data_IF_697367559242
#
_entry.id   IF_697367559242
#
_cell.length_a   1.000
_cell.length_b   1.000
_cell.length_c   1.000
_cell.angle_alpha   90.00
_cell.angle_beta   90.00
_cell.angle_gamma   90.00
#
_symmetry.space_group_name_H-M   'P 1'
#
loop_
_entity.id
_entity.type
_entity.pdbx_description
1 polymer ?
#
# COMPACT_ATOMS: atom_id res chain seq x y z
N UNK A 1 18.35 16.66 6.55
CA UNK A 1 18.33 15.64 5.11
C UNK A 1 19.00 13.72 4.91
N UNK A 2 20.24 14.23 6.20
CA UNK A 2 20.91 12.69 6.12
C UNK A 2 19.81 11.34 6.26
N UNK A 3 19.43 11.56 7.33
CA UNK A 3 18.52 10.33 7.46
C UNK A 3 17.71 9.90 6.24
N UNK A 4 16.68 11.33 5.55
CA UNK A 4 16.08 10.71 4.22
C UNK A 4 17.48 10.29 3.14
N UNK A 5 18.35 10.77 3.26
CA UNK A 5 18.97 9.88 2.19
C UNK A 5 19.67 8.56 2.87
N UNK A 6 19.45 8.13 3.87
CA UNK A 6 19.47 7.15 4.40
C UNK A 6 18.71 6.15 4.13
N UNK A 7 17.69 6.74 4.41
CA UNK A 7 16.21 6.28 3.53
C UNK A 7 15.99 5.63 2.45
N UNK A 8 16.45 6.89 1.52
CA UNK A 8 16.27 6.71 -0.39
C UNK A 8 17.50 5.40 -0.84
N UNK A 9 18.47 5.28 0.39
CA UNK A 9 19.64 4.18 0.04
C UNK A 9 18.82 2.70 0.72
N UNK A 10 18.30 2.66 1.60
CA UNK A 10 17.19 1.51 1.93
C UNK A 10 16.39 1.21 0.97
N UNK A 11 15.98 2.49 0.28
CA UNK A 11 14.43 1.47 -0.12
C UNK A 11 14.73 1.75 -1.85
N UNK A 12 15.92 2.51 -2.30
CA UNK A 12 15.99 2.19 -3.94
C UNK A 12 17.31 1.69 -4.40
N UNK A 13 18.08 1.66 -3.38
CA UNK A 13 19.74 1.24 -4.14
C UNK A 13 19.49 -0.67 -3.87
N UNK A 14 20.12 -0.76 -4.85
CA UNK A 14 19.83 -2.47 -5.25
C UNK A 14 21.12 -2.92 -4.29
N UNK A 15 21.44 -3.39 -3.75
CA UNK A 15 22.82 -4.08 -3.53
C UNK A 15 22.91 -5.71 -3.70
N UNK A 16 23.83 -6.03 -3.68
CA UNK A 16 24.33 -7.41 -4.13
C UNK A 16 24.79 -8.20 -3.29
N UNK A 17 24.11 -9.06 -2.55
CA UNK A 17 24.28 -10.05 -1.50
C UNK A 17 23.78 -11.68 -1.57
N UNK A 18 24.76 -12.15 -1.53
CA UNK A 18 24.59 -13.84 -1.60
C UNK A 18 24.12 -14.04 -2.93
N UNK A 19 24.82 -13.46 -3.76
CA UNK A 19 24.15 -13.57 -5.21
C UNK A 19 22.77 -12.66 -5.86
N UNK A 20 22.45 -11.84 -4.93
CA UNK A 20 20.94 -11.96 -4.52
C UNK A 20 21.00 -10.33 -5.16
N UNK A 21 20.23 -9.11 -5.95
CA UNK A 21 20.29 -8.25 -6.45
C UNK A 21 18.95 -7.86 -6.22
N UNK A 22 18.84 -7.38 -4.93
CA UNK A 22 18.05 -6.22 -4.29
C UNK A 22 17.86 -5.74 -3.45
N UNK A 23 16.83 -4.77 -2.83
CA UNK A 23 16.95 -3.03 -1.61
C UNK A 23 17.53 -4.17 -0.42
N UNK A 24 18.07 -3.26 0.21
CA UNK A 24 18.14 -3.67 1.90
C UNK A 24 17.38 -3.79 2.40
N UNK A 25 16.65 -3.37 2.12
CA UNK A 25 15.18 -3.31 3.61
C UNK A 25 14.58 -5.31 3.05
N UNK A 26 15.04 -5.31 1.50
CA UNK A 26 14.27 -6.86 1.34
C UNK A 26 15.95 -7.97 2.05
N UNK A 27 16.92 -7.52 2.33
CA UNK A 27 17.84 -8.34 2.37
C UNK A 27 17.53 -8.10 3.76
N UNK A 28 17.09 -7.43 4.69
CA UNK A 28 16.99 -7.46 5.92
C UNK A 28 16.25 -8.26 6.56
N UNK A 29 14.80 -8.00 5.72
CA UNK A 29 13.58 -9.25 5.99
C UNK A 29 14.05 -10.38 5.81
N UNK A 30 14.27 -10.70 4.34
CA UNK A 30 14.85 -11.91 3.86
C UNK A 30 16.00 -12.80 5.39
N UNK A 31 16.96 -12.20 5.80
CA UNK A 31 17.94 -12.52 6.93
C UNK A 31 17.29 -12.98 8.19
N UNK A 32 16.46 -11.67 8.59
CA UNK A 32 15.61 -12.04 10.14
C UNK A 32 14.75 -13.32 9.79
N UNK A 33 14.19 -13.45 9.02
CA UNK A 33 13.50 -14.52 8.53
C UNK A 33 14.05 -15.83 7.86
N UNK A 34 15.19 -16.17 7.69
CA UNK A 34 16.09 -17.08 7.82
C UNK A 34 16.97 -16.90 9.93
N UNK A 35 16.78 -15.76 10.29
CA UNK A 35 17.20 -16.26 11.31
C UNK A 35 16.08 -16.69 12.34
N UNK A 36 14.88 -16.26 11.83
CA UNK A 36 14.09 -16.61 13.29
C UNK A 36 13.28 -17.97 12.63
N UNK A 37 13.75 -18.76 11.23
CA UNK A 37 13.49 -19.86 10.77
C UNK A 37 11.72 -20.52 11.29
N UNK A 38 11.45 -21.52 11.57
CA UNK A 38 10.38 -22.20 12.27
C UNK A 38 9.41 -20.98 13.43
N UNK A 39 10.22 -20.18 13.94
CA UNK A 39 9.50 -19.60 14.80
C UNK A 39 8.60 -18.36 13.84
N UNK A 40 9.15 -18.28 12.48
CA UNK A 40 8.52 -17.21 11.85
C UNK A 40 7.08 -17.13 11.88
N UNK A 41 6.19 -18.28 11.49
CA UNK A 41 4.72 -18.82 11.84
C UNK A 41 4.36 -18.32 13.28
N UNK A 42 4.96 -18.97 14.13
CA UNK A 42 4.60 -18.06 15.66
C UNK A 42 5.05 -16.82 16.03
N UNK A 43 5.72 -16.34 15.39
CA UNK A 43 5.61 -14.72 15.43
C UNK A 43 4.57 -14.20 14.37
N UNK A 44 4.45 -14.59 13.57
CA UNK A 44 2.93 -14.16 12.61
C UNK A 44 1.53 -14.78 13.27
N UNK A 45 1.53 -15.82 13.70
CA UNK A 45 0.30 -16.31 14.68
C UNK A 45 0.06 -15.25 15.72
N UNK A 46 1.20 -14.37 16.51
CA UNK A 46 1.03 -14.08 18.00
C UNK A 46 0.81 -12.43 16.99
N UNK A 47 0.77 -12.08 15.70
CA UNK A 47 0.53 -10.88 15.21
C UNK A 47 -1.15 -11.20 15.10
N UNK A 48 -1.54 -11.64 14.65
CA UNK A 48 -2.69 -12.30 13.71
C UNK A 48 -3.60 -12.04 15.66
N UNK A 49 -3.07 -12.87 16.52
CA UNK A 49 -3.92 -13.01 17.65
C UNK A 49 -3.96 -11.80 18.39
N UNK A 50 -2.91 -10.72 18.42
CA UNK A 50 -3.01 -9.50 19.03
C UNK A 50 -3.84 -8.46 18.57
N UNK A 51 -3.73 -8.72 17.18
CA UNK A 51 -4.57 -8.06 16.07
C UNK A 51 -5.97 -8.32 15.61
N UNK A 52 -6.52 -9.55 16.33
CA UNK A 52 -8.11 -9.69 16.34
C UNK A 52 -8.98 -9.38 18.06
N UNK A 53 -7.75 -9.19 19.26
CA UNK A 53 -8.10 -9.00 20.41
C UNK A 53 -7.94 -7.66 20.43
N UNK A 54 -6.95 -6.51 19.38
CA UNK A 54 -7.02 -5.10 19.86
C UNK A 54 -8.45 -4.58 20.01
N UNK A 55 -9.46 -4.81 18.51
CA UNK A 55 -10.90 -4.10 18.76
C UNK A 55 -11.88 -4.57 19.48
N UNK A 56 -11.36 -5.68 20.25
CA UNK A 56 -12.24 -6.43 21.04
C UNK A 56 -12.11 -6.02 22.41
N UNK A 57 -10.71 -5.74 22.64
CA UNK A 57 -10.14 -4.90 24.08
C UNK A 57 -10.52 -3.51 23.90
N UNK A 58 -10.62 -2.47 22.72
CA UNK A 58 -11.10 -1.13 22.46
C UNK A 58 -12.62 -1.07 22.61
N UNK A 59 -13.35 -1.57 22.19
CA UNK A 59 -14.80 -2.03 21.96
C UNK A 59 -15.14 -1.74 20.45
N UNK A 60 -14.49 -1.38 19.80
CA UNK A 60 -14.60 -0.91 18.77
C UNK A 60 -15.63 -1.99 17.68
N UNK A 61 -15.60 -3.10 17.97
CA UNK A 61 -16.72 -4.15 17.34
C UNK A 61 -17.72 -3.50 17.76
N UNK A 62 -18.35 -2.53 18.71
CA UNK A 62 -19.83 -2.25 19.24
C UNK A 62 -19.88 -1.10 18.15
N UNK A 63 -19.09 0.32 17.72
CA UNK A 63 -19.64 1.09 17.57
C UNK A 63 -20.21 1.14 15.85
N UNK A 64 -19.74 0.12 15.12
CA UNK A 64 -21.02 0.16 13.64
C UNK A 64 -20.70 -1.56 12.93
N UNK A 65 -22.06 -1.22 12.09
CA UNK A 65 -21.89 -3.45 11.95
C UNK A 65 -20.93 -3.21 11.00
N UNK A 66 -19.78 -2.23 10.48
CA UNK A 66 -18.70 -2.49 9.86
C UNK A 66 -17.62 -3.00 10.44
N UNK A 67 -17.43 -2.21 11.78
CA UNK A 67 -16.41 -2.77 12.62
C UNK A 67 -16.66 -3.82 13.14
N UNK A 68 -17.95 -4.19 13.47
CA UNK A 68 -18.82 -6.04 13.70
C UNK A 68 -18.51 -6.49 12.99
N UNK A 69 -18.30 -6.63 11.37
CA UNK A 69 -18.30 -7.46 10.53
C UNK A 69 -16.34 -7.70 10.17
N UNK A 70 -15.63 -6.98 10.47
CA UNK A 70 -14.14 -6.50 10.41
C UNK A 70 -13.50 -7.34 11.65
N UNK A 71 -14.42 -6.92 12.55
CA UNK A 71 -13.54 -8.09 13.86
C UNK A 71 -14.19 -9.46 13.71
N UNK A 72 -15.16 -9.75 13.20
CA UNK A 72 -15.27 -11.45 13.20
C UNK A 72 -14.37 -11.77 12.04
N UNK A 73 -14.25 -10.89 11.04
CA UNK A 73 -13.47 -11.65 9.92
C UNK A 73 -11.77 -11.52 10.53
N UNK A 74 -11.37 -10.96 11.36
CA UNK A 74 -10.06 -11.16 12.32
C UNK A 74 -10.21 -11.95 13.28
N UNK A 75 -11.35 -12.57 13.66
CA UNK A 75 -11.36 -14.16 14.72
C UNK A 75 -11.64 -14.88 13.61
N UNK A 76 -12.08 -14.91 12.57
CA UNK A 76 -11.60 -16.17 11.59
C UNK A 76 -10.09 -16.17 10.98
N UNK A 77 -9.71 -14.95 10.57
CA UNK A 77 -8.41 -15.02 10.87
C UNK A 77 -7.23 -15.57 11.49
N UNK A 78 -7.72 -15.44 13.11
CA UNK A 78 -7.05 -16.49 13.92
C UNK A 78 -7.31 -18.23 13.09
N UNK A 79 -8.32 -18.68 13.10
CA UNK A 79 -8.60 -19.72 12.87
C UNK A 79 -8.38 -20.38 11.51
N UNK A 80 -7.95 -19.69 10.78
CA UNK A 80 -7.29 -20.05 9.21
C UNK A 80 -5.57 -19.81 9.58
N UNK A 81 -5.05 -18.94 10.35
CA UNK A 81 -3.64 -19.37 10.35
C UNK A 81 -3.45 -20.28 11.61
N UNK A 82 -4.33 -21.01 12.16
CA UNK A 82 -3.68 -21.68 12.99
C UNK A 82 -3.93 -23.32 12.39
N UNK A 83 -5.05 -23.38 11.50
CA UNK A 83 -5.05 -24.33 10.36
C UNK A 83 -3.88 -24.31 9.54
N UNK A 84 -3.29 -23.08 8.99
CA UNK A 84 -1.91 -23.20 8.41
C UNK A 84 -0.97 -23.72 9.25
N UNK A 85 -0.92 -23.16 10.57
CA UNK A 85 0.66 -23.61 10.99
C UNK A 85 0.49 -24.74 11.44
N UNK A 86 -0.62 -25.54 11.66
CA UNK A 86 -0.78 -26.87 12.21
C UNK A 86 -1.00 -28.14 11.37
N UNK A 87 -1.34 -28.07 10.20
CA UNK A 87 -1.53 -28.32 9.28
C UNK A 87 -3.12 -29.15 9.56
N UNK A 88 -3.92 -28.81 10.32
CA UNK A 88 -5.36 -29.16 10.79
C UNK A 88 -6.30 -28.29 9.53
N UNK A 89 -7.33 -29.24 9.22
CA UNK A 89 -8.43 -28.97 8.57
C UNK A 89 -8.54 -29.55 6.66
N UNK A 90 -9.31 -28.88 6.55
CA UNK A 90 -10.03 -29.88 4.71
C UNK A 90 -8.45 -29.85 4.16
N UNK A 91 -8.35 -30.55 3.52
CA UNK A 91 -7.38 -31.04 2.78
C UNK A 91 -7.19 -30.09 1.57
N UNK A 92 -8.57 -29.50 0.48
CA UNK A 92 -8.03 -28.61 0.11
C UNK A 92 -7.63 -27.57 0.40
N UNK A 93 -7.56 -27.12 1.64
CA UNK A 93 -7.68 -26.15 1.77
C UNK A 93 -5.71 -25.64 1.95
N UNK A 94 -5.20 -27.07 2.28
CA UNK A 94 -3.58 -27.44 1.92
C UNK A 94 -2.81 -27.47 0.84
N UNK A 95 -3.75 -27.44 -0.11
CA UNK A 95 -3.03 -27.47 -1.30
C UNK A 95 -2.04 -26.01 -1.83
N UNK A 96 -1.02 -26.44 -2.45
CA UNK A 96 0.15 -25.01 -2.44
C UNK A 96 -0.46 -23.88 -3.12
N UNK A 97 -1.35 -23.38 -3.44
CA UNK A 97 -1.64 -22.51 -3.79
C UNK A 97 -2.70 -21.34 -2.83
N UNK A 98 -3.18 -22.43 -1.51
CA UNK A 98 -4.09 -22.13 -0.35
C UNK A 98 -3.40 -21.33 0.68
N UNK A 99 -3.42 -21.73 1.32
CA UNK A 99 -2.93 -21.61 2.76
C UNK A 99 -1.77 -21.68 2.75
N UNK A 100 -0.87 -22.67 2.20
CA UNK A 100 0.67 -22.38 2.51
C UNK A 100 1.17 -21.55 1.91
N UNK A 101 0.60 -21.16 0.72
CA UNK A 101 0.77 -19.52 0.04
C UNK A 101 0.93 -18.51 0.43
N UNK A 102 -0.97 -18.07 1.14
CA UNK A 102 -1.39 -16.94 1.87
C UNK A 102 -0.38 -16.91 3.04
N UNK A 103 -0.42 -18.23 4.24
CA UNK A 103 0.62 -18.09 5.39
C UNK A 103 1.63 -17.90 5.06
N UNK A 104 2.76 -18.35 4.05
CA UNK A 104 3.88 -18.30 4.20
C UNK A 104 4.89 -17.36 3.06
N UNK A 105 4.16 -17.12 2.07
CA UNK A 105 4.42 -16.03 1.22
C UNK A 105 4.12 -14.91 1.29
N UNK A 106 2.99 -14.53 1.80
CA UNK A 106 2.16 -13.33 2.20
C UNK A 106 1.97 -13.03 3.51
N UNK A 107 1.64 -13.58 4.56
CA UNK A 107 1.51 -13.38 6.28
C UNK A 107 2.98 -12.95 6.95
N UNK A 108 3.57 -14.10 6.73
CA UNK A 108 4.74 -14.28 7.30
C UNK A 108 6.13 -12.62 6.88
N UNK A 109 5.92 -12.85 5.42
CA UNK A 109 6.63 -11.60 5.31
C UNK A 109 6.39 -10.23 5.36
N UNK A 110 5.17 -10.12 5.57
CA UNK A 110 4.19 -8.93 5.58
C UNK A 110 4.45 -8.76 7.15
N UNK A 111 4.28 -9.37 7.89
CA UNK A 111 4.42 -8.95 9.83
C UNK A 111 5.73 -8.88 9.82
N UNK A 112 6.79 -8.97 9.12
CA UNK A 112 8.05 -8.59 8.84
C UNK A 112 8.16 -7.20 8.53
N UNK A 113 8.00 -6.70 7.21
CA UNK A 113 8.39 -5.74 5.86
C UNK A 113 7.29 -5.07 7.03
N UNK A 114 6.43 -5.01 7.38
CA UNK A 114 5.64 -3.56 7.51
C UNK A 114 6.47 -3.28 8.92
N UNK A 115 6.95 -3.27 10.13
CA UNK A 115 7.82 -3.10 11.22
C UNK A 115 8.67 -2.31 10.98
N UNK A 116 9.79 -2.82 9.71
CA UNK A 116 10.96 -2.76 9.67
C UNK A 116 10.79 -1.42 8.74
N UNK A 117 10.09 -1.72 7.50
CA UNK A 117 9.74 -0.91 6.51
C UNK A 117 9.60 0.36 7.22
N UNK A 118 8.39 0.53 8.13
CA UNK A 118 8.35 1.92 8.61
C UNK A 118 9.03 2.48 9.62
N UNK A 119 10.21 1.95 10.16
CA UNK A 119 11.65 2.13 10.74
C UNK A 119 12.17 3.37 9.68
N UNK A 120 12.48 2.52 8.44
CA UNK A 120 13.15 3.43 6.89
C UNK A 120 12.45 4.28 6.21
N UNK A 121 11.13 4.27 6.51
CA UNK A 121 9.84 4.69 6.22
C UNK A 121 9.93 6.61 6.75
N UNK A 122 9.87 6.26 8.03
CA UNK A 122 10.27 7.64 8.70
C UNK A 122 11.35 8.45 8.56
N UNK A 123 12.58 7.86 8.09
CA UNK A 123 13.81 8.62 7.47
C UNK A 123 13.28 9.33 6.00
N UNK A 124 12.40 9.24 5.68
CA UNK A 124 12.26 9.76 4.22
C UNK A 124 11.34 11.06 4.57
N UNK A 125 10.29 10.35 5.36
CA UNK A 125 9.47 11.31 6.12
C UNK A 125 9.13 12.58 6.99
N UNK A 126 10.24 12.50 7.60
CA UNK A 126 9.95 13.06 8.62
C UNK A 126 11.32 14.32 9.23
N UNK A 127 11.93 13.93 7.94
CA UNK A 127 13.67 14.96 8.22
C UNK A 127 13.27 15.80 6.71
N UNK A 128 12.27 16.54 6.19
CA UNK A 128 11.88 17.59 5.80
C UNK A 128 12.00 17.06 4.05
N UNK A 129 12.29 15.75 3.80
CA UNK A 129 12.77 15.80 1.89
C UNK A 129 10.86 15.80 1.56
N UNK A 130 10.05 15.02 2.26
CA UNK A 130 8.88 15.68 1.69
C UNK A 130 8.05 17.16 1.38
N UNK A 131 8.21 17.74 2.19
CA UNK A 131 8.24 19.31 2.07
C UNK A 131 8.76 19.80 1.07
N UNK A 132 10.22 19.25 0.95
CA UNK A 132 11.00 19.83 -0.37
C UNK A 132 10.93 19.46 -1.56
N UNK A 133 10.33 18.37 -1.47
CA UNK A 133 9.78 18.18 -2.58
C UNK A 133 8.00 17.96 -2.92
N UNK A 134 7.53 18.54 -2.48
CA UNK A 134 6.22 19.12 -2.47
C UNK A 134 5.84 20.04 -2.59
N UNK A 135 6.67 21.43 -2.50
CA UNK A 135 7.22 22.56 -2.71
C UNK A 135 7.26 22.42 -4.24
N UNK A 136 8.35 21.39 -4.61
CA UNK A 136 9.20 22.13 -6.02
C UNK A 136 8.03 20.75 -6.92
N UNK A 137 7.27 20.55 -6.97
CA UNK A 137 6.52 19.75 -7.56
C UNK A 137 4.97 20.50 -7.69
N UNK A 138 4.52 21.62 -6.59
CA UNK A 138 4.01 22.13 -6.78
C UNK A 138 3.11 23.27 -8.16
N UNK A 139 4.02 23.80 -9.10
CA UNK A 139 3.34 24.32 -9.88
C UNK A 139 2.64 23.16 -11.51
N UNK A 140 3.08 21.54 -11.04
CA UNK A 140 2.70 20.73 -11.74
C UNK A 140 1.23 19.94 -11.48
N UNK A 141 1.15 20.18 -10.23
CA UNK A 141 -0.55 19.66 -9.19
C UNK A 141 -1.59 20.36 -9.90
N UNK A 142 -1.91 22.00 -10.26
CA UNK A 142 -3.00 22.60 -10.67
C UNK A 142 -3.75 22.10 -11.95
N UNK A 143 -2.37 22.27 -13.16
CA UNK A 143 -2.82 21.84 -14.09
C UNK A 143 -2.93 21.13 -14.38
N UNK A 144 -2.32 19.69 -14.36
CA UNK A 144 -2.84 18.20 -14.69
C UNK A 144 -3.41 17.55 -13.87
N UNK A 145 -3.66 17.91 -12.58
CA UNK A 145 -4.11 17.08 -11.44
C UNK A 145 -5.38 17.87 -11.21
N UNK A 146 -5.66 19.00 -10.98
CA UNK A 146 -6.84 20.02 -10.71
C UNK A 146 -7.00 20.08 -9.04
N UNK A 147 -5.65 20.07 -8.31
CA UNK A 147 -5.13 20.23 -7.11
C UNK A 147 -4.56 21.12 -6.80
N UNK A 148 -4.39 21.78 -5.56
CA UNK A 148 -3.61 22.82 -4.84
C UNK A 148 -2.20 21.89 -5.07
N UNK A 149 -1.24 22.84 -5.33
CA UNK A 149 0.01 22.39 -5.10
C UNK A 149 0.57 21.91 -3.38
N UNK A 150 0.24 22.02 -2.60
CA UNK A 150 0.27 21.48 -1.24
C UNK A 150 0.16 19.67 -0.92
N UNK A 151 -0.93 19.40 -2.29
CA UNK A 151 -1.37 18.38 -1.95
C UNK A 151 -0.43 17.28 -2.78
N UNK A 152 0.94 18.05 -3.48
CA UNK A 152 1.93 16.92 -3.54
C UNK A 152 2.60 16.06 -2.01
N UNK A 153 2.73 17.04 -1.34
CA UNK A 153 3.21 16.58 0.20
C UNK A 153 1.81 15.20 0.74
N UNK A 154 0.64 15.20 0.18
CA UNK A 154 -0.40 14.04 0.27
C UNK A 154 -0.11 13.31 -0.31
N UNK A 155 0.52 12.98 -1.60
CA UNK A 155 0.55 11.93 -2.56
C UNK A 155 2.01 11.57 -2.22
N UNK A 156 3.17 12.51 -2.01
CA UNK A 156 4.07 11.67 -1.46
C UNK A 156 3.99 10.53 -0.08
N UNK A 157 3.37 11.77 0.67
CA UNK A 157 3.20 11.15 2.08
C UNK A 157 2.78 9.64 1.88
N UNK A 158 1.41 9.45 1.08
CA UNK A 158 0.44 8.48 0.94
C UNK A 158 1.49 7.38 -0.18
N UNK A 159 1.89 7.67 -0.96
CA UNK A 159 2.65 6.81 -1.65
C UNK A 159 4.33 5.72 -1.01
N UNK A 160 4.97 7.29 -0.47
CA UNK A 160 6.22 6.23 0.98
C UNK A 160 5.86 6.00 2.13
N UNK A 161 4.79 6.54 2.89
CA UNK A 161 4.36 6.53 4.25
C UNK A 161 3.44 5.25 4.10
N UNK A 162 1.79 5.65 4.05
CA UNK A 162 0.53 5.05 3.94
C UNK A 162 -0.11 5.70 3.41
N UNK A 163 -1.22 5.48 2.79
CA UNK A 163 -2.65 6.08 2.60
C UNK A 163 -3.41 6.69 3.61
N UNK A 164 -3.46 5.96 4.87
CA UNK A 164 -4.33 6.14 5.86
C UNK A 164 -3.47 7.76 6.14
N UNK A 165 -1.94 8.26 6.14
CA UNK A 165 -1.43 9.18 6.53
C UNK A 165 -1.88 10.06 5.57
N UNK A 166 -1.77 9.42 4.04
CA UNK A 166 -2.21 10.99 3.30
C UNK A 166 -3.64 11.00 3.70
N UNK A 167 -4.31 10.73 3.68
CA UNK A 167 -5.80 10.35 3.90
C UNK A 167 -6.34 11.40 5.50
N UNK A 168 -5.15 11.15 6.48
CA UNK A 168 -5.28 11.95 7.78
C UNK A 168 -5.15 13.31 7.44
N UNK A 169 -4.30 13.57 6.76
CA UNK A 169 -3.52 14.55 6.35
C UNK A 169 -4.72 15.36 5.39
N UNK A 170 -5.01 14.73 4.30
CA UNK A 170 -6.20 15.41 3.43
C UNK A 170 -7.27 15.91 3.70
N UNK A 171 -7.97 15.24 5.08
CA UNK A 171 -9.25 15.84 5.83
C UNK A 171 -8.67 16.48 6.78
N UNK A 172 -7.56 16.58 7.17
CA UNK A 172 -7.34 18.26 8.38
C UNK A 172 -7.31 19.41 7.30
N UNK A 173 -6.75 18.98 6.30
CA UNK A 173 -6.27 20.26 5.13
C UNK A 173 -7.98 20.72 4.69
N UNK A 174 -9.05 19.71 4.56
CA UNK A 174 -10.60 19.92 4.06
C UNK A 174 -11.14 20.29 5.52
N UNK A 175 -10.90 19.79 6.13
CA UNK A 175 -11.36 20.39 7.63
C UNK A 175 -11.18 21.85 7.90
N UNK A 176 -9.71 22.30 7.47
CA UNK A 176 -9.40 23.54 7.92
C UNK A 176 -9.91 24.71 6.56
N UNK A 177 -10.56 23.76 5.57
CA UNK A 177 -11.42 25.04 4.35
C UNK A 177 -10.41 25.08 3.15
N UNK A 178 -9.27 24.75 3.58
CA UNK A 178 -7.77 25.01 2.43
C UNK A 178 -8.06 23.99 1.30
N UNK A 179 -8.90 22.41 0.94
CA UNK A 179 -9.13 21.87 0.25
C UNK A 179 -10.81 22.19 -0.13
N UNK A 180 -10.87 22.33 -1.02
CA UNK A 180 -12.11 22.00 -1.75
C UNK A 180 -13.02 20.53 -1.98
N UNK A 181 -14.28 20.20 -1.47
CA UNK A 181 -14.32 18.75 -1.66
C UNK A 181 -13.97 17.95 -2.76
N UNK A 182 -14.10 18.55 -3.96
CA UNK A 182 -13.58 17.70 -5.40
C UNK A 182 -12.19 17.96 -5.00
N UNK A 183 -11.50 18.37 -4.42
CA UNK A 183 -9.91 18.65 -4.13
C UNK A 183 -9.52 17.09 -2.95
N UNK A 184 -10.12 17.16 -2.20
CA UNK A 184 -9.60 16.27 -1.34
C UNK A 184 -10.37 14.75 -1.80
N UNK A 185 -11.63 14.66 -2.62
CA UNK A 185 -11.96 13.61 -3.45
C UNK A 185 -11.18 12.94 -4.51
N UNK A 186 -10.31 14.03 -4.90
CA UNK A 186 -9.24 13.65 -6.00
C UNK A 186 -7.98 13.36 -5.08
N UNK A 187 -7.34 13.68 -4.26
CA UNK A 187 -6.41 13.50 -3.47
C UNK A 187 -6.75 12.16 -2.77
N UNK A 188 -7.74 11.84 -2.22
CA UNK A 188 -8.21 10.73 -1.26
C UNK A 188 -8.34 9.47 -2.54
N UNK A 189 -8.96 9.62 -3.99
CA UNK A 189 -8.81 8.87 -4.57
C UNK A 189 -8.04 8.54 -5.32
N UNK A 190 -7.16 9.47 -6.00
CA UNK A 190 -5.79 9.38 -7.25
C UNK A 190 -4.21 9.19 -6.46
N UNK A 191 -4.10 9.73 -4.93
CA UNK A 191 -2.75 9.73 -4.33
C UNK A 191 -3.08 8.63 -3.29
N UNK A 192 -3.97 8.77 -3.21
CA UNK A 192 -4.19 7.35 -1.87
C UNK A 192 -3.96 6.00 -1.98
N UNK A 193 -2.61 5.60 -2.53
CA UNK A 193 -1.97 4.47 -2.81
C UNK A 193 -1.08 3.87 -1.89
N UNK A 194 -1.29 2.48 -1.91
CA UNK A 194 -0.91 1.72 -1.30
C UNK A 194 1.10 1.91 -0.84
N UNK A 195 1.16 1.79 0.25
CA UNK A 195 2.71 2.12 0.47
C UNK A 195 3.67 1.59 -0.05
N UNK A 196 5.04 2.53 -0.45
CA UNK A 196 6.14 1.28 -1.01
C UNK A 196 6.53 0.01 -0.23
N UNK A 197 6.15 -0.18 1.03
CA UNK A 197 6.64 -1.22 1.73
C UNK A 197 5.44 -2.48 1.30
N UNK A 198 4.17 -1.86 0.51
CA UNK A 198 3.39 -3.14 0.60
C UNK A 198 3.78 -3.08 -1.18
N UNK A 199 4.09 -2.37 -1.60
CA UNK A 199 5.00 -2.42 -3.16
C UNK A 199 6.02 -3.64 -3.06
N UNK A 200 6.51 -3.59 -1.92
CA UNK A 200 7.63 -4.80 -1.98
C UNK A 200 7.08 -5.98 -1.65
N UNK A 201 5.73 -6.07 -0.96
CA UNK A 201 4.94 -7.27 -0.51
C UNK A 201 4.33 -8.08 -2.41
N UNK A 202 4.02 -6.75 -2.95
CA UNK A 202 3.43 -7.36 -4.52
C UNK A 202 4.59 -7.37 -5.15
N UNK A 203 5.63 -7.05 -5.30
CA UNK A 203 7.13 -7.16 -6.51
C UNK A 203 7.73 -8.61 -5.51
N UNK A 204 7.81 -8.92 -4.44
CA UNK A 204 7.98 -10.36 -3.93
C UNK A 204 6.94 -11.44 -4.64
N UNK A 205 5.86 -11.49 -4.80
CA UNK A 205 4.81 -11.94 -4.48
C UNK A 205 4.74 -12.85 -6.24
N UNK A 206 5.01 -11.43 -6.78
CA UNK A 206 5.43 -11.43 -8.79
C UNK A 206 6.45 -12.05 -9.27
N UNK A 207 7.82 -12.08 -7.94
CA UNK A 207 9.24 -12.32 -8.07
C UNK A 207 9.52 -11.02 -9.44
N UNK A 208 9.06 -9.86 -8.85
CA UNK A 208 9.55 -8.20 -9.92
C UNK A 208 10.74 -7.81 -8.91
N UNK A 209 10.88 -8.61 -7.77
CA UNK A 209 12.22 -7.54 -6.65
C UNK A 209 13.76 -7.25 -7.86
N UNK A 210 14.10 -7.94 -8.61
CA UNK A 210 15.42 -8.05 -9.34
C UNK A 210 14.96 -6.45 -10.40
N UNK A 211 13.74 -6.03 -10.68
CA UNK A 211 13.34 -4.94 -11.35
C UNK A 211 12.83 -4.05 -10.52
N UNK A 212 12.99 -4.23 -9.58
CA UNK A 212 12.05 -3.50 -8.27
C UNK A 212 12.05 -2.12 -8.68
N UNK A 213 13.09 -1.45 -9.14
CA UNK A 213 13.27 -0.06 -9.29
C UNK A 213 12.31 0.52 -10.66
N UNK A 214 12.56 -0.14 -11.74
CA UNK A 214 11.44 -0.31 -12.99
C UNK A 214 9.97 -0.20 -12.52
N UNK A 215 9.99 -1.22 -11.12
CA UNK A 215 8.26 -1.66 -11.24
C UNK A 215 7.94 -0.29 -10.33
N UNK A 216 8.43 0.19 -9.15
CA UNK A 216 8.16 0.84 -8.52
C UNK A 216 7.80 2.40 -9.46
N UNK A 217 8.87 2.83 -10.09
CA UNK A 217 8.53 4.24 -10.61
C UNK A 217 7.87 4.16 -11.68
N UNK A 218 7.91 3.28 -12.72
CA UNK A 218 6.35 3.04 -13.72
C UNK A 218 5.16 2.82 -12.97
N UNK A 219 5.16 1.83 -12.26
CA UNK A 219 3.72 1.82 -11.19
C UNK A 219 3.00 3.43 -10.98
N UNK A 220 4.15 4.36 -9.85
CA UNK A 220 3.79 5.71 -9.75
C UNK A 220 3.77 6.56 -11.13
N UNK A 221 4.42 6.40 -11.72
CA UNK A 221 4.26 7.02 -13.09
C UNK A 221 2.14 6.82 -13.83
N UNK A 222 2.19 5.49 -13.77
CA UNK A 222 0.97 4.87 -14.34
C UNK A 222 -0.18 5.45 -13.31
N UNK A 223 0.27 5.18 -11.87
CA UNK A 223 -1.00 5.85 -10.89
C UNK A 223 -1.09 7.57 -11.21
N UNK A 224 0.09 8.38 -11.21
CA UNK A 224 -0.50 9.93 -11.67
C UNK A 224 -1.01 9.84 -12.82
N UNK A 225 -0.97 9.14 -14.01
CA UNK A 225 -1.52 9.34 -15.46
C UNK A 225 -2.90 8.89 -15.43
N UNK A 226 -3.03 7.89 -14.34
CA UNK A 226 -4.75 7.24 -14.48
C UNK A 226 -5.47 8.71 -13.55
N UNK A 227 -5.02 8.83 -12.38
CA UNK A 227 -5.33 9.83 -11.95
C UNK A 227 -5.54 11.42 -12.79
N UNK A 228 -4.60 11.74 -13.62
CA UNK A 228 -5.10 12.68 -14.17
C UNK A 228 -6.20 12.74 -15.21
N UNK A 229 -6.19 11.36 -15.82
CA UNK A 229 -7.37 11.24 -16.80
C UNK A 229 -8.59 11.02 -15.69
N UNK A 230 -8.53 10.27 -14.71
CA UNK A 230 -9.94 10.18 -13.84
C UNK A 230 -10.21 11.48 -12.90
N UNK A 231 -9.47 12.66 -12.66
CA UNK A 231 -9.95 13.81 -12.35
C UNK A 231 -11.05 14.53 -13.78
N UNK A 232 -10.44 14.16 -14.27
CA UNK A 232 -11.46 14.71 -15.82
C UNK A 232 -12.69 14.14 -16.04
N UNK A 233 -13.00 13.24 -15.39
CA UNK A 233 -14.08 11.93 -15.36
C UNK A 233 -15.30 12.18 -14.69
N UNK A 234 -16.62 12.18 -14.56
CA UNK A 234 -17.43 12.29 -13.83
C UNK A 234 -17.51 10.85 -12.84
N UNK A 235 -17.55 10.86 -11.48
CA UNK A 235 -18.09 11.92 -10.90
C UNK A 235 -17.20 12.99 -10.58
N UNK A 236 -15.78 13.11 -10.36
CA UNK A 236 -15.18 14.18 -9.85
C UNK A 236 -14.75 15.40 -10.48
N UNK A 237 -14.81 14.62 -11.96
CA UNK A 237 -15.24 16.37 -13.25
C UNK A 237 -16.52 17.18 -12.70
N UNK A 238 -17.49 16.42 -11.71
CA UNK A 238 -18.94 17.23 -11.85
C UNK A 238 -19.05 17.83 -10.01
N UNK A 239 -17.93 17.36 -9.30
CA UNK A 239 -17.46 17.77 -7.98
C UNK A 239 -17.98 19.31 -7.58
N UNK A 240 -18.47 19.64 -6.31
CA UNK A 240 -18.37 20.86 -6.05
C UNK A 240 -16.74 21.13 -6.05
N UNK A 241 -16.24 22.49 -6.72
CA UNK A 241 -14.94 23.22 -6.63
C UNK A 241 -15.24 24.43 -4.84
N UNK A 242 -16.17 24.44 -4.65
CA UNK A 242 -16.08 26.00 -3.53
C UNK A 242 -15.36 25.61 -2.43
N UNK A 243 -14.36 26.31 -1.85
CA UNK A 243 -13.89 26.24 -0.61
C UNK A 243 -14.41 27.65 0.11
N UNK A 244 -14.44 26.69 1.41
CA UNK A 244 -14.66 27.35 2.55
C UNK A 244 -13.40 28.08 2.89
N UNK A 245 -13.16 29.35 3.30
CA UNK A 245 -12.83 30.59 3.53
C UNK A 245 -11.17 30.30 4.00
N UNK A 246 -10.56 29.53 2.99
CA UNK A 246 -9.48 29.11 3.04
C UNK A 246 -8.44 30.24 2.16
N UNK A 247 -6.97 30.45 2.85
CA UNK A 247 -6.08 31.85 2.29
C UNK A 247 -5.79 31.29 0.96
N UNK A 248 -5.44 31.53 -0.23
CA UNK A 248 -4.99 30.85 -1.33
C UNK A 248 -3.69 30.86 -0.71
N UNK A 249 -3.20 29.46 -1.40
CA UNK A 249 -1.93 29.23 -1.25
C UNK A 249 -0.77 30.19 -2.37
N UNK A 250 0.13 30.42 -1.04
CA UNK A 250 1.23 31.19 -1.31
C UNK A 250 2.02 30.69 -2.53
N UNK A 251 1.64 31.25 -3.26
CA UNK A 251 2.99 30.96 -4.95
C UNK A 251 4.21 31.40 -4.28
N UNK A 252 4.94 30.59 -4.66
CA UNK A 252 6.19 31.00 -4.13
C UNK A 252 7.05 31.79 -5.01
N UNK A 253 7.64 33.03 -4.84
CA UNK A 253 7.84 33.82 -5.84
C UNK A 253 10.08 33.08 -6.17
N UNK A 254 10.65 32.41 -5.05
CA UNK A 254 11.89 31.37 -5.57
C UNK A 254 11.81 30.35 -4.59
N UNK A 255 11.27 29.69 -5.77
CA UNK A 255 10.70 27.90 -5.35
C UNK A 255 11.72 27.35 -4.88
N UNK A 256 12.91 26.86 -5.32
CA UNK A 256 14.06 26.56 -4.46
C UNK A 256 14.09 27.12 -3.69
N UNK A 257 14.46 28.35 -2.59
CA UNK A 257 14.60 28.58 -1.36
C UNK A 257 13.88 28.23 -0.59
N UNK A 258 12.28 28.47 -1.12
CA UNK A 258 11.31 28.30 -0.55
C UNK A 258 11.01 26.33 0.38
N UNK A 259 11.34 25.72 -1.04
CA UNK A 259 11.53 24.24 -0.65
C UNK A 259 12.51 23.81 0.50
N UNK A 260 13.99 24.73 -0.06
CA UNK A 260 14.92 24.15 0.75
C UNK A 260 14.37 25.03 2.52
N UNK A 261 13.91 25.97 2.70
CA UNK A 261 13.31 26.59 3.89
C UNK A 261 12.55 25.93 4.43
N UNK A 262 11.19 25.39 3.72
CA UNK A 262 10.14 24.55 3.81
C UNK A 262 10.76 22.83 4.50
N UNK A 263 12.22 22.55 3.91
CA UNK A 263 12.29 21.16 4.54
C UNK A 263 13.48 21.36 5.43
N UNK A 264 14.12 22.46 5.88
CA UNK A 264 14.92 22.62 6.67
C UNK A 264 14.73 23.25 8.01
N UNK A 265 12.85 23.52 7.97
CA UNK A 265 12.54 24.25 9.18
C UNK A 265 11.80 22.79 9.69
N UNK A 266 11.43 22.01 9.18
CA UNK A 266 10.64 20.68 9.49
C UNK A 266 11.84 19.80 9.57
N UNK A 267 12.61 19.73 9.11
CA UNK A 267 13.84 19.13 9.78
C UNK A 267 14.83 19.62 11.34
N UNK A 268 14.71 20.81 11.69
CA UNK A 268 14.86 21.38 12.37
C UNK A 268 14.15 21.22 13.47
N UNK A 269 12.79 20.98 13.54
CA UNK A 269 11.55 20.45 14.30
C UNK A 269 11.59 18.87 14.67
N UNK A 270 12.44 17.70 13.20
CA UNK A 270 12.34 16.50 13.54
C UNK A 270 12.48 15.97 14.85
N UNK A 271 11.51 15.07 15.61
CA UNK A 271 12.26 14.55 16.99
C UNK A 271 13.99 13.37 16.52
N UNK A 272 14.38 13.27 17.95
CA UNK A 272 15.41 12.64 17.72
C UNK A 272 15.60 11.36 17.28
N UNK A 273 16.53 10.65 16.38
CA UNK A 273 16.78 9.75 15.56
C UNK A 273 15.72 8.61 16.43
N UNK A 274 16.38 8.21 17.85
CA UNK A 274 15.83 7.03 18.01
C UNK A 274 14.66 7.13 18.42
N UNK A 275 13.87 7.84 18.62
CA UNK A 275 12.21 8.21 19.17
C UNK A 275 11.88 8.31 17.99
N UNK A 276 12.18 8.97 16.16
CA UNK A 276 11.48 8.81 15.45
C UNK A 276 11.22 7.21 15.19
N UNK A 277 12.83 6.72 15.02
CA UNK A 277 12.54 4.95 14.83
C UNK A 277 12.09 4.21 15.98
N UNK A 278 11.27 4.25 17.15
CA UNK A 278 10.64 3.92 18.41
C UNK A 278 9.42 4.01 17.84
N UNK A 279 8.95 5.18 17.66
CA UNK A 279 7.70 5.60 17.35
C UNK A 279 7.12 4.82 16.02
N UNK A 280 8.02 5.16 15.08
CA UNK A 280 7.30 4.41 13.89
C UNK A 280 7.55 2.85 13.51
N UNK A 281 8.80 2.33 14.69
CA UNK A 281 8.50 0.32 14.38
C UNK A 281 7.02 0.64 15.25
N UNK A 282 6.31 1.27 16.40
CA UNK A 282 5.75 0.98 17.28
C UNK A 282 4.70 1.22 16.21
N UNK A 283 4.25 2.33 15.39
CA UNK A 283 2.90 2.23 14.19
C UNK A 283 3.36 1.21 13.36
N UNK A 284 4.35 0.89 12.76
CA UNK A 284 4.44 -0.26 11.76
C UNK A 284 3.81 -1.55 12.64
N UNK A 285 4.24 -1.69 13.77
CA UNK A 285 3.60 -3.26 14.57
C UNK A 285 2.14 -2.84 14.60
N UNK A 286 1.44 -2.02 15.08
CA UNK A 286 0.42 -1.60 14.80
C UNK A 286 -0.51 -1.53 13.69
N UNK A 287 0.13 -1.30 12.42
CA UNK A 287 -0.13 -1.37 11.24
C UNK A 287 0.03 -3.20 11.01
N UNK A 288 0.85 -3.99 10.87
CA UNK A 288 1.42 -5.33 11.08
C UNK A 288 0.01 -5.98 11.54
N UNK A 289 -0.32 -5.86 12.99
CA UNK A 289 -1.55 -6.63 13.56
C UNK A 289 -2.41 -6.33 13.46
N UNK A 290 -2.89 -4.90 12.79
CA UNK A 290 -4.35 -4.82 11.94
C UNK A 290 -4.67 -5.37 11.14
N UNK A 291 -3.48 -5.50 10.01
CA UNK A 291 -3.86 -5.99 8.63
C UNK A 291 -3.69 -7.40 8.52
N UNK A 292 -2.73 -8.21 8.98
CA UNK A 292 -2.38 -9.65 9.42
C UNK A 292 -3.89 -10.11 9.72
N UNK A 293 -4.60 -10.45 10.08
CA UNK A 293 -5.49 -11.54 10.34
C UNK A 293 -7.04 -11.29 9.20
N UNK A 294 -6.63 -9.84 8.84
CA UNK A 294 -7.92 -9.43 7.60
C UNK A 294 -7.15 -10.09 6.34
N UNK A 295 -6.10 -9.99 6.19
CA UNK A 295 -5.01 -11.08 5.16
C UNK A 295 -5.73 -12.06 5.20
N UNK A 296 -5.19 -13.08 6.31
CA UNK A 296 -5.86 -14.59 6.48
C UNK A 296 -7.09 -14.47 5.97
N UNK A 297 -8.37 -14.09 6.65
CA UNK A 297 -9.55 -14.31 6.31
C UNK A 297 -10.11 -13.55 5.02
N UNK A 298 -9.54 -12.89 4.71
CA UNK A 298 -10.13 -12.15 3.79
C UNK A 298 -9.77 -12.60 2.37
N UNK A 299 -8.33 -12.89 2.25
CA UNK A 299 -7.04 -13.45 1.42
C UNK A 299 -8.12 -14.92 1.15
N UNK A 300 -7.94 -15.38 2.31
CA UNK A 300 -8.43 -17.27 2.28
C UNK A 300 -10.27 -16.82 1.34
N UNK A 301 -10.86 -15.95 1.69
CA UNK A 301 -11.83 -16.15 1.12
C UNK A 301 -12.00 -16.10 -0.47
N UNK A 302 -11.61 -14.73 -0.51
CA UNK A 302 -10.40 -14.37 -2.39
C UNK A 302 -10.28 -15.37 -3.10
N UNK A 303 -9.37 -16.21 -2.43
CA UNK A 303 -8.65 -17.50 -2.89
C UNK A 303 -9.85 -18.56 -3.34
N UNK A 304 -10.47 -18.83 -2.41
CA UNK A 304 -11.95 -19.63 -2.55
C UNK A 304 -13.02 -19.38 -3.45
N UNK A 305 -13.18 -17.80 -3.33
CA UNK A 305 -14.04 -17.15 -4.82
C UNK A 305 -13.28 -17.83 -5.82
N UNK A 306 -12.33 -17.21 -6.14
CA UNK A 306 -11.36 -16.91 -7.62
C UNK A 306 -11.03 -18.72 -7.74
N UNK A 307 -11.16 -19.49 -7.35
CA UNK A 307 -10.72 -21.03 -7.72
C UNK A 307 -12.01 -21.75 -7.33
N UNK A 308 -13.14 -21.57 -6.79
CA UNK A 308 -14.46 -22.54 -6.58
C UNK A 308 -15.81 -22.01 -7.24
N UNK A 309 -15.73 -20.57 -7.60
CA UNK A 309 -16.59 -19.60 -7.92
C UNK A 309 -16.15 -19.08 -9.76
N UNK A 310 -17.27 -18.79 -10.35
CA UNK A 310 -17.34 -18.30 -11.57
C UNK A 310 -17.53 -16.73 -11.23
N UNK A 311 -17.33 -15.97 -10.31
CA UNK A 311 -17.48 -14.41 -10.26
C UNK A 311 -16.49 -13.62 -10.52
N UNK A 312 -15.02 -14.13 -10.36
CA UNK A 312 -14.22 -13.36 -11.16
C UNK A 312 -14.50 -13.15 -12.33
N UNK A 313 -14.44 -14.71 -13.31
CA UNK A 313 -14.37 -15.04 -14.44
C UNK A 313 -15.70 -14.30 -15.23
N UNK A 314 -16.55 -13.91 -14.85
CA UNK A 314 -17.97 -12.81 -15.58
C UNK A 314 -17.78 -11.25 -14.64
N UNK A 315 -16.51 -10.96 -13.82
CA UNK A 315 -16.36 -9.95 -14.20
C UNK A 315 -15.47 -9.60 -14.84
N UNK A 316 -14.44 -10.69 -15.08
CA UNK A 316 -13.33 -10.10 -16.27
C UNK A 316 -13.61 -10.11 -17.18
N UNK A 317 -14.29 -10.73 -17.61
CA UNK A 317 -15.33 -9.96 -19.25
C UNK A 317 -15.27 -8.57 -19.42
N UNK A 318 -15.28 -7.91 -18.50
CA UNK A 318 -15.71 -6.12 -18.78
C UNK A 318 -14.23 -6.02 -18.66
N UNK A 319 -13.01 -6.17 -17.84
CA UNK A 319 -11.39 -6.07 -18.15
C UNK A 319 -11.11 -6.94 -19.94
N UNK A 320 -11.13 -8.00 -20.00
CA UNK A 320 -11.20 -8.66 -21.47
C UNK A 320 -10.28 -7.98 -22.47
N UNK A 321 -11.56 -6.69 -23.02
CA UNK A 321 -11.29 -6.45 -23.96
C UNK A 321 -10.54 -5.40 -24.06
N UNK A 322 -9.57 -4.93 -22.58
CA UNK A 322 -8.76 -4.19 -22.67
C UNK A 322 -7.44 -4.78 -22.50
N UNK A 323 -7.52 -5.83 -22.17
CA UNK A 323 -6.32 -6.74 -21.68
C UNK A 323 -6.06 -7.51 -22.97
N UNK A 324 -6.86 -7.97 -23.94
CA UNK A 324 -7.13 -8.56 -24.81
C UNK A 324 -5.92 -7.95 -26.35
N UNK A 325 -6.69 -6.87 -26.62
CA UNK A 325 -5.61 -5.56 -27.66
C UNK A 325 -3.82 -6.37 -27.30
N UNK A 326 -3.27 -6.30 -26.36
CA UNK A 326 -2.49 -6.43 -25.76
C UNK A 326 -1.69 -7.59 -26.47
N UNK A 327 -2.74 -8.96 -26.85
CA UNK A 327 -2.29 -10.26 -27.72
C UNK A 327 -1.34 -11.14 -26.35
N UNK A 328 -1.43 -10.74 -25.22
CA UNK A 328 -1.02 -11.73 -23.99
C UNK A 328 -1.81 -13.30 -24.00
N UNK A 329 -0.65 -13.98 -23.82
CA UNK A 329 -1.12 -15.63 -23.42
C UNK A 329 -2.23 -15.11 -22.08
N UNK A 330 -1.93 -14.95 -21.34
CA UNK A 330 -2.66 -14.82 -20.02
C UNK A 330 -3.56 -14.06 -19.62
N UNK A 331 -4.58 -13.45 -20.92
CA UNK A 331 -5.06 -11.98 -21.20
C UNK A 331 -6.43 -12.50 -20.30
N UNK A 332 -6.93 -13.62 -19.97
CA UNK A 332 -8.01 -14.17 -19.94
C UNK A 332 -7.90 -13.98 -18.38
N UNK A 333 -6.39 -14.21 -17.52
CA UNK A 333 -6.34 -14.51 -16.21
C UNK A 333 -6.08 -13.27 -15.74
N UNK A 334 -5.32 -12.67 -16.52
CA UNK A 334 -4.85 -10.80 -15.87
C UNK A 334 -6.29 -10.28 -16.04
N UNK A 335 -7.16 -10.41 -16.80
CA UNK A 335 -8.73 -9.51 -16.75
C UNK A 335 -9.25 -10.01 -15.59
N UNK A 336 -9.39 -11.50 -15.20
CA UNK A 336 -9.69 -12.03 -14.06
C UNK A 336 -8.98 -11.49 -12.88
N UNK A 337 -7.89 -11.60 -13.11
CA UNK A 337 -7.22 -11.07 -11.44
C UNK A 337 -7.53 -9.40 -12.00
N UNK A 338 -7.49 -8.56 -12.70
CA UNK A 338 -7.69 -7.04 -12.36
C UNK A 338 -9.24 -6.97 -11.65
N UNK A 339 -10.33 -7.55 -12.39
CA UNK A 339 -11.65 -7.93 -11.32
C UNK A 339 -11.43 -8.00 -9.92
N UNK A 340 -10.92 -9.15 -9.98
CA UNK A 340 -10.57 -9.40 -8.35
C UNK A 340 -9.40 -8.01 -7.83
N UNK A 341 -8.73 -6.84 -8.34
CA UNK A 341 -8.43 -6.26 -7.49
C UNK A 341 -9.41 -5.16 -6.68
N UNK A 342 -10.76 -5.04 -7.42
CA UNK A 342 -12.24 -4.42 -7.16
C UNK A 342 -12.44 -4.90 -5.16
N UNK A 343 -12.14 -6.06 -5.34
CA UNK A 343 -12.21 -6.72 -4.00
C UNK A 343 -11.50 -7.11 -2.54
N UNK A 344 -10.32 -6.88 -3.67
CA UNK A 344 -8.79 -6.79 -2.42
C UNK A 344 -7.55 -6.43 -3.68
N UNK A 345 -7.05 -5.64 -3.38
CA UNK A 345 -5.53 -4.88 -3.82
C UNK A 345 -5.15 -6.32 -4.35
N UNK A 346 -4.52 -7.08 -3.02
CA UNK A 346 -3.17 -8.28 -3.60
C UNK A 346 -3.96 -9.54 -4.25
N UNK A 347 -5.28 -9.57 -4.13
CA UNK A 347 -5.70 -10.43 -5.29
C UNK A 347 -5.03 -10.37 -6.65
N UNK A 348 -5.10 -9.92 -7.53
CA UNK A 348 -4.62 -9.95 -8.68
C UNK A 348 -2.99 -10.45 -8.49
N UNK A 349 -2.15 -9.56 -7.60
CA UNK A 349 -0.89 -10.39 -7.90
C UNK A 349 -0.97 -11.89 -7.12
N UNK A 350 -1.96 -11.85 -5.95
CA UNK A 350 -1.86 -13.63 -5.43
C UNK A 350 -2.61 -14.88 -6.71
N UNK A 351 -3.24 -13.93 -7.62
CA UNK A 351 -3.76 -14.90 -8.81
C UNK A 351 -2.62 -14.79 -10.03
N UNK A 352 -1.56 -14.19 -10.27
CA UNK A 352 -0.95 -14.15 -11.26
C UNK A 352 0.50 -14.38 -10.79
N UNK A 353 0.54 -15.06 -9.90
CA UNK A 353 1.97 -15.23 -9.17
C UNK A 353 3.08 -16.12 -10.13
N UNK A 354 2.14 -17.32 -10.70
CA UNK A 354 2.48 -18.36 -11.81
C UNK A 354 2.42 -18.10 -13.17
N UNK A 355 2.07 -16.54 -13.62
CA UNK A 355 1.93 -16.21 -14.89
C UNK A 355 3.04 -15.89 -15.34
N UNK A 356 3.33 -15.78 -16.92
CA UNK A 356 4.28 -15.19 -17.46
C UNK A 356 4.48 -13.47 -17.17
N UNK A 357 5.77 -12.61 -17.02
CA UNK A 357 6.45 -12.03 -16.69
C UNK A 357 5.76 -10.80 -16.74
N UNK A 358 5.36 -10.28 -18.31
CA UNK A 358 4.35 -9.37 -18.77
C UNK A 358 3.40 -9.43 -17.91
N UNK A 359 2.29 -10.92 -17.56
CA UNK A 359 1.21 -10.68 -16.93
C UNK A 359 1.26 -10.45 -15.35
N UNK A 360 2.77 -11.20 -15.03
CA UNK A 360 2.97 -10.49 -13.57
C UNK A 360 2.97 -9.08 -13.34
N UNK A 361 4.09 -8.36 -14.30
CA UNK A 361 3.92 -7.41 -14.31
C UNK A 361 2.98 -6.28 -14.29
N UNK A 362 1.90 -6.49 -14.95
CA UNK A 362 0.87 -5.61 -15.43
C UNK A 362 -0.08 -6.05 -14.20
N UNK A 363 -0.16 -7.37 -13.64
CA UNK A 363 -0.82 -7.66 -12.48
C UNK A 363 -0.72 -6.51 -11.30
N UNK A 364 0.94 -6.41 -11.30
CA UNK A 364 1.92 -5.65 -10.56
C UNK A 364 1.22 -4.37 -10.15
N UNK A 365 1.46 -3.85 -11.78
CA UNK A 365 1.00 -2.45 -11.37
C UNK A 365 -0.73 -2.31 -11.01
N UNK A 366 -1.57 -3.03 -11.60
CA UNK A 366 -2.79 -2.90 -11.33
C UNK A 366 -3.36 -3.07 -9.88
N UNK A 367 -2.56 -4.43 -9.00
CA UNK A 367 -2.69 -4.29 -7.52
C UNK A 367 -2.69 -3.31 -6.95
N UNK A 368 -1.57 -2.28 -7.29
CA UNK A 368 -1.36 -0.71 -6.75
C UNK A 368 -2.03 0.16 -7.56
N UNK A 369 -2.08 0.64 -8.51
CA UNK A 369 -2.65 1.56 -9.28
C UNK A 369 -4.06 1.40 -9.44
N UNK A 370 -5.04 0.45 -8.95
CA UNK A 370 -6.16 0.27 -8.56
C UNK A 370 -6.66 0.48 -7.44
N UNK A 371 -6.61 2.15 -7.32
CA UNK A 371 -7.05 2.77 -6.46
C UNK A 371 -8.34 2.25 -5.51
N UNK A 372 -7.82 1.71 -4.39
CA UNK A 372 -8.74 1.51 -2.82
C UNK A 372 -10.50 2.16 -3.09
N UNK A 373 -11.14 1.33 -4.05
CA UNK A 373 -12.24 1.36 -3.89
C UNK A 373 -12.66 0.56 -2.59
N UNK A 374 -12.56 -0.41 -2.05
CA UNK A 374 -13.30 -1.36 -1.39
C UNK A 374 -12.28 -1.93 -0.73
N UNK A 375 -10.95 -2.01 -0.91
CA UNK A 375 -9.82 -2.80 0.22
C UNK A 375 -8.97 -1.88 1.36
N UNK A 376 -9.23 -0.80 1.21
CA UNK A 376 -8.60 -0.12 2.51
C UNK A 376 -9.06 0.98 3.47
N UNK A 377 -10.24 0.64 3.96
CA UNK A 377 -11.24 0.59 4.92
C UNK A 377 -10.56 -0.12 6.37
#
# INVERSE_FOLDING_TARGET
FVPSALGILIFFVPIELGGRSTILLDHMVTGLRSLMGEYSGIYALVMIVAGAAYPLYKGYWRRTLTESIFTVLKIIGIVVAVMALTGWGPAFLHEPDMLPFLFEKLVIPVGLIVPIGAIFLALLISYGLLELIGVLVQPVMRPIWRTPGRSAIDAVASFVGSYSIGLLITNRVYQAGQYSAREAAIIATGFSTVSATFMIIVARTLDLMSIWNLYFWLTLLITFIVTAITVRLPPLANMDDHKSDGEPEPIPGKRLSTAWQAGTEIAAKAPSLHRSVALNFKEGLIMAISILPSIMSVGLLGLLIAKYTPLFDWLGWLFYPFVAIWGLDDAAALAQASASGLAEMFLPALLMAEAEFVARFAAGVVSVSAVLFFSAS
#
